data_IF_089036532322
#
_entry.id   IF_089036532322
#
_cell.length_a   1.000
_cell.length_b   1.000
_cell.length_c   1.000
_cell.angle_alpha   90.00
_cell.angle_beta   90.00
_cell.angle_gamma   90.00
#
_symmetry.space_group_name_H-M   'P 1'
#
loop_
_entity.id
_entity.type
_entity.pdbx_description
1 polymer ?
#
# COMPACT_ATOMS: atom_id res chain seq x y z
N UNK A 1 25.21 22.08 9.05
CA UNK A 1 24.98 21.45 10.51
C UNK A 1 24.37 19.93 10.38
N UNK A 2 25.49 19.30 10.45
CA UNK A 2 25.63 17.88 10.18
C UNK A 2 24.71 17.17 10.75
N UNK A 3 23.81 16.34 11.20
CA UNK A 3 23.57 15.37 11.89
C UNK A 3 23.83 14.10 11.08
N UNK A 4 24.69 13.60 12.29
CA UNK A 4 25.14 12.35 12.65
C UNK A 4 24.25 11.12 13.03
N UNK A 5 23.93 10.08 11.88
CA UNK A 5 23.27 8.96 12.26
C UNK A 5 23.82 7.85 13.18
N UNK A 6 23.63 8.27 14.61
CA UNK A 6 24.20 7.04 15.19
C UNK A 6 22.90 5.58 15.34
N UNK A 7 24.11 4.73 14.44
CA UNK A 7 23.83 3.03 14.45
C UNK A 7 22.85 2.66 15.56
N UNK A 8 21.87 2.31 15.53
CA UNK A 8 21.06 0.97 16.18
C UNK A 8 22.31 0.05 16.25
N UNK A 9 22.56 -0.40 17.09
CA UNK A 9 23.04 -1.55 17.23
C UNK A 9 22.38 -3.38 17.30
N UNK A 10 23.25 -4.21 16.64
CA UNK A 10 22.74 -5.07 15.54
C UNK A 10 22.47 -6.50 17.11
N UNK A 11 20.83 -6.51 16.50
CA UNK A 11 20.25 -7.96 17.08
C UNK A 11 19.69 -8.62 15.59
N UNK A 12 21.13 -9.84 15.77
CA UNK A 12 20.94 -11.06 14.51
C UNK A 12 19.30 -11.57 14.75
N UNK A 13 18.98 -11.38 13.91
CA UNK A 13 17.89 -12.56 13.40
C UNK A 13 18.49 -13.29 11.68
N UNK A 14 18.85 -14.10 11.45
CA UNK A 14 19.25 -15.40 10.48
C UNK A 14 18.43 -15.34 9.47
N UNK A 15 19.29 -15.40 8.52
CA UNK A 15 19.09 -15.72 6.73
C UNK A 15 18.00 -16.92 6.32
N UNK A 16 17.72 -16.59 4.90
CA UNK A 16 17.62 -17.45 3.81
C UNK A 16 16.68 -16.60 2.59
N UNK A 17 17.41 -16.82 0.96
CA UNK A 17 16.82 -16.77 -0.07
C UNK A 17 16.64 -15.56 -0.56
N UNK A 18 17.32 -14.86 -1.17
CA UNK A 18 17.83 -13.88 -2.14
C UNK A 18 16.40 -14.50 -3.21
N UNK A 19 15.26 -14.70 -3.34
CA UNK A 19 14.19 -14.45 -4.50
C UNK A 19 14.11 -13.10 -4.45
N UNK A 20 14.04 -12.14 -6.14
CA UNK A 20 13.63 -10.86 -6.67
C UNK A 20 12.16 -10.74 -6.43
N UNK A 21 12.19 -10.31 -5.22
CA UNK A 21 10.59 -10.06 -4.83
C UNK A 21 10.10 -8.70 -5.10
N UNK A 22 9.49 -8.21 -6.16
CA UNK A 22 9.00 -7.02 -6.80
C UNK A 22 7.85 -6.89 -5.24
N UNK A 23 7.84 -5.86 -4.28
CA UNK A 23 7.21 -5.68 -3.08
C UNK A 23 5.38 -5.90 -3.72
N UNK A 24 5.02 -7.13 -3.50
CA UNK A 24 3.31 -6.83 -3.23
C UNK A 24 3.09 -5.92 -2.22
N UNK A 25 1.97 -4.83 -2.78
CA UNK A 25 2.01 -3.57 -1.39
C UNK A 25 1.28 -4.17 -1.02
N UNK A 26 0.30 -5.62 -0.54
CA UNK A 26 -0.86 -6.70 0.68
C UNK A 26 0.18 -6.81 1.16
N UNK A 27 0.62 -7.11 2.46
CA UNK A 27 0.45 -8.18 3.51
C UNK A 27 -0.27 -9.50 3.37
N UNK A 28 0.80 -10.59 3.52
CA UNK A 28 0.26 -11.78 3.49
C UNK A 28 -0.42 -12.25 4.79
N UNK A 29 -1.32 -12.73 5.16
CA UNK A 29 -1.82 -13.17 6.57
C UNK A 29 -1.26 -14.51 7.33
N UNK A 30 -0.14 -15.03 6.62
CA UNK A 30 0.73 -15.94 6.95
C UNK A 30 2.06 -15.34 7.27
N UNK A 31 2.39 -14.03 6.81
CA UNK A 31 3.45 -13.50 6.80
C UNK A 31 3.69 -12.98 7.75
N UNK A 32 4.92 -13.29 9.04
CA UNK A 32 5.47 -13.17 10.25
C UNK A 32 6.59 -11.61 10.57
N UNK A 33 7.14 -12.03 8.99
CA UNK A 33 8.33 -11.14 9.10
C UNK A 33 8.12 -9.61 8.30
N UNK A 34 6.87 -9.20 7.79
CA UNK A 34 7.00 -7.98 7.12
C UNK A 34 7.71 -6.89 8.16
N UNK A 35 9.00 -6.42 7.60
CA UNK A 35 9.58 -5.25 7.83
C UNK A 35 8.82 -3.94 7.50
N UNK A 36 7.81 -3.58 8.67
CA UNK A 36 7.21 -2.37 8.33
C UNK A 36 8.26 -1.14 9.17
N UNK A 37 9.00 -1.49 9.70
CA UNK A 37 9.96 -0.25 10.43
C UNK A 37 10.92 0.17 9.33
N UNK A 38 11.60 -0.42 8.54
CA UNK A 38 12.18 -0.13 7.42
C UNK A 38 10.95 0.86 6.53
N UNK A 39 10.16 0.07 6.35
CA UNK A 39 9.11 0.01 4.73
C UNK A 39 8.82 1.93 5.32
N UNK A 40 7.98 2.10 6.48
CA UNK A 40 8.01 3.23 6.72
C UNK A 40 8.73 4.25 7.10
N UNK A 41 10.04 4.04 7.60
CA UNK A 41 10.96 4.98 8.07
C UNK A 41 11.98 5.34 6.91
N UNK A 42 11.88 4.75 5.96
CA UNK A 42 12.36 4.90 4.50
C UNK A 42 11.18 6.11 3.98
N UNK A 43 9.82 5.49 3.72
CA UNK A 43 8.80 6.65 3.58
C UNK A 43 8.52 8.03 3.96
N UNK A 44 9.10 7.65 5.05
CA UNK A 44 9.03 8.80 5.82
C UNK A 44 9.88 9.83 5.28
N UNK A 45 11.05 9.39 5.28
CA UNK A 45 12.15 10.10 4.99
C UNK A 45 12.57 10.66 3.77
N UNK A 46 11.55 9.72 3.10
CA UNK A 46 11.58 10.40 1.47
C UNK A 46 10.69 11.21 1.27
N UNK A 47 9.07 11.01 2.05
CA UNK A 47 8.22 12.22 2.04
C UNK A 47 8.61 13.38 2.78
N UNK A 48 9.08 13.71 3.54
CA UNK A 48 9.50 14.90 4.45
C UNK A 48 8.53 15.75 5.12
N UNK A 49 8.50 16.48 4.74
CA UNK A 49 7.18 17.49 5.14
C UNK A 49 5.58 17.75 4.24
N UNK A 50 6.14 16.57 3.09
CA UNK A 50 4.95 16.75 2.14
C UNK A 50 3.33 15.88 2.51
N UNK A 51 2.44 15.95 1.87
CA UNK A 51 1.74 14.83 2.25
C UNK A 51 1.53 13.50 2.24
N UNK A 52 1.49 13.06 3.16
CA UNK A 52 1.51 11.62 2.85
C UNK A 52 0.03 10.62 2.83
N UNK A 53 0.13 10.10 2.23
CA UNK A 53 -1.67 8.83 2.61
C UNK A 53 -1.13 7.29 2.37
N UNK A 54 -1.13 6.16 3.33
CA UNK A 54 -0.83 5.20 2.57
C UNK A 54 -1.88 4.13 2.95
N UNK A 55 -2.41 3.35 2.06
CA UNK A 55 -3.70 2.73 1.52
C UNK A 55 -3.09 1.16 1.77
N UNK A 56 -3.42 0.56 2.93
CA UNK A 56 -2.70 -0.73 2.54
C UNK A 56 -3.14 -1.81 3.09
N UNK A 57 -3.30 -2.85 2.86
CA UNK A 57 -3.84 -4.21 3.76
C UNK A 57 -2.49 -5.02 4.73
N UNK A 58 -2.87 -4.69 5.91
CA UNK A 58 -1.73 -4.94 6.70
C UNK A 58 -2.09 -6.43 7.24
N UNK A 59 -3.10 -6.84 7.13
CA UNK A 59 -3.84 -8.27 7.67
C UNK A 59 -3.43 -8.27 9.32
N UNK A 60 -3.29 -7.31 9.72
CA UNK A 60 -2.51 -7.00 11.44
C UNK A 60 -3.95 -6.75 12.16
N UNK A 61 -3.90 -7.50 13.15
CA UNK A 61 -5.23 -7.12 14.61
C UNK A 61 -4.43 -6.11 15.37
N UNK A 62 -6.08 -4.78 15.21
CA UNK A 62 -5.70 -4.32 17.10
C UNK A 62 -7.53 -3.27 17.18
N UNK A 63 -7.44 -3.23 18.06
CA UNK A 63 -8.56 -2.63 18.45
C UNK A 63 -8.79 -1.45 17.97
N UNK A 64 -7.71 -0.59 17.57
CA UNK A 64 -7.86 0.73 17.15
C UNK A 64 -8.51 0.80 15.95
N UNK A 65 -8.63 -0.31 15.30
CA UNK A 65 -9.28 -0.37 13.84
C UNK A 65 -10.41 -1.89 13.98
N UNK A 66 -10.54 -1.75 14.83
CA UNK A 66 -11.93 -2.48 14.51
C UNK A 66 -12.10 -3.96 15.32
N UNK A 67 -11.15 -4.83 15.94
CA UNK A 67 -10.54 -6.36 16.11
C UNK A 67 -10.89 -6.32 17.81
N UNK A 68 -11.25 -7.11 17.81
CA UNK A 68 -11.73 -7.51 19.47
C UNK A 68 -9.99 -7.93 20.60
N UNK A 69 -9.20 -8.12 19.64
CA UNK A 69 -7.98 -8.81 20.79
C UNK A 69 -7.03 -8.24 19.14
N UNK A 70 -5.36 -7.60 20.01
CA UNK A 70 -4.44 -7.58 19.27
C UNK A 70 -3.91 -8.25 19.03
N UNK A 71 -2.78 -9.36 17.68
CA UNK A 71 -1.86 -10.00 17.83
C UNK A 71 -0.54 -9.21 17.40
N UNK A 72 0.57 -10.00 17.46
CA UNK A 72 1.83 -9.11 17.79
C UNK A 72 2.17 -8.45 16.28
N UNK A 73 1.60 -8.46 15.52
CA UNK A 73 1.99 -7.96 13.68
C UNK A 73 1.19 -6.64 14.32
N UNK A 74 -0.34 -6.52 14.75
CA UNK A 74 -1.35 -5.31 15.08
C UNK A 74 -0.36 -4.43 15.95
N UNK A 75 0.18 -5.27 17.41
CA UNK A 75 1.00 -4.22 18.24
C UNK A 75 1.93 -3.42 17.87
N UNK A 76 3.24 -4.25 16.61
CA UNK A 76 4.10 -3.91 15.97
C UNK A 76 3.48 -2.75 15.52
N UNK A 77 2.65 -2.90 14.72
CA UNK A 77 2.05 -2.10 13.67
C UNK A 77 1.79 -0.51 14.40
N UNK A 78 1.19 -0.74 15.24
CA UNK A 78 0.87 0.31 16.04
C UNK A 78 1.49 1.08 16.62
N UNK A 79 2.63 0.44 16.99
CA UNK A 79 3.68 1.37 17.77
C UNK A 79 4.51 2.05 16.91
N UNK A 80 4.55 1.50 15.81
CA UNK A 80 5.17 2.10 14.38
C UNK A 80 4.76 3.36 14.02
N UNK A 81 3.20 3.02 13.90
CA UNK A 81 2.22 4.51 13.71
C UNK A 81 1.99 5.44 14.31
N UNK A 82 2.46 5.36 16.07
CA UNK A 82 2.94 6.42 17.21
C UNK A 82 3.74 6.76 17.35
N UNK A 83 5.43 6.03 17.24
CA UNK A 83 6.40 6.59 16.70
C UNK A 83 6.86 7.74 15.79
N UNK A 84 6.37 7.14 14.19
CA UNK A 84 6.23 8.17 13.19
C UNK A 84 5.04 9.32 13.04
N UNK A 85 4.06 9.62 14.41
CA UNK A 85 3.26 10.42 13.83
C UNK A 85 2.26 10.38 13.37
N UNK A 86 1.88 9.12 12.59
CA UNK A 86 0.76 8.78 11.43
C UNK A 86 -0.56 8.93 12.37
N UNK A 87 -1.74 9.36 11.62
CA UNK A 87 -2.53 9.81 11.76
C UNK A 87 -3.55 8.44 11.03
N UNK A 88 -4.44 7.53 12.24
CA UNK A 88 -4.80 6.37 11.64
C UNK A 88 -6.63 6.97 11.28
N UNK A 89 -7.17 6.84 9.81
CA UNK A 89 -8.64 7.63 9.34
C UNK A 89 -9.68 6.44 9.52
N UNK A 90 -9.31 5.01 9.62
CA UNK A 90 -10.22 4.16 9.63
C UNK A 90 -10.82 4.43 11.10
N UNK A 91 -12.53 4.16 10.95
CA UNK A 91 -13.34 4.51 11.99
C UNK A 91 -14.26 3.06 12.12
N UNK A 92 -13.76 2.62 13.28
CA UNK A 92 -13.97 1.15 14.25
C UNK A 92 -15.47 1.16 13.77
N UNK A 93 -16.36 2.62 14.09
CA UNK A 93 -18.35 2.55 13.82
C UNK A 93 -18.64 2.45 12.64
N UNK A 94 -17.72 2.33 11.54
CA UNK A 94 -18.48 2.17 10.53
C UNK A 94 -18.24 0.51 9.97
N UNK A 95 -18.91 0.35 8.87
CA UNK A 95 -18.26 -1.36 8.24
C UNK A 95 -17.09 -1.84 8.10
N UNK A 96 -16.77 -2.89 8.45
CA UNK A 96 -15.70 -3.53 7.93
C UNK A 96 -15.61 -3.15 6.71
N UNK A 97 -13.81 -3.49 6.73
CA UNK A 97 -13.25 -3.61 5.37
C UNK A 97 -13.43 -4.79 4.18
N UNK A 98 -13.52 -5.69 5.24
CA UNK A 98 -14.17 -7.09 4.83
C UNK A 98 -14.93 -7.98 5.14
N UNK A 99 -15.80 -7.71 4.54
CA UNK A 99 -17.45 -8.88 5.02
C UNK A 99 -16.74 -10.31 5.22
N UNK A 100 -17.29 -10.84 6.56
CA UNK A 100 -16.98 -12.35 7.00
C UNK A 100 -17.89 -13.56 5.81
N UNK A 101 -17.82 -14.59 5.79
CA UNK A 101 -18.55 -15.51 5.59
C UNK A 101 -18.87 -16.37 6.98
N UNK A 102 -19.63 -17.22 6.95
CA UNK A 102 -20.21 -18.48 7.84
C UNK A 102 -18.67 -19.26 8.31
N UNK A 103 -17.51 -18.85 7.88
CA UNK A 103 -16.40 -19.35 9.04
C UNK A 103 -15.41 -18.17 9.19
N UNK A 104 -15.47 -16.97 8.47
CA UNK A 104 -14.49 -16.01 8.85
C UNK A 104 -15.48 -14.78 8.83
N UNK A 105 -15.09 -14.10 10.43
CA UNK A 105 -15.43 -13.38 10.92
C UNK A 105 -15.81 -12.01 10.01
N UNK A 106 -16.49 -10.52 9.90
CA UNK A 106 -15.87 -9.04 9.85
C UNK A 106 -14.67 -9.09 10.36
N UNK A 107 -14.01 -8.02 9.41
CA UNK A 107 -12.76 -8.09 9.54
C UNK A 107 -12.04 -6.37 9.21
N UNK A 108 -11.24 -5.66 9.53
CA UNK A 108 -10.92 -4.10 9.34
C UNK A 108 -9.07 -4.40 8.95
N UNK A 109 -8.74 -5.23 7.86
CA UNK A 109 -7.43 -5.31 7.58
C UNK A 109 -6.71 -4.11 6.97
N UNK A 110 -7.69 -3.68 6.17
CA UNK A 110 -7.14 -2.73 5.21
C UNK A 110 -6.89 -1.10 6.10
N UNK A 111 -5.72 -0.60 6.34
CA UNK A 111 -5.80 0.64 6.96
C UNK A 111 -5.25 1.73 6.12
N UNK A 112 -6.07 2.90 6.82
CA UNK A 112 -5.83 4.14 5.71
C UNK A 112 -5.00 5.22 7.12
N UNK A 113 -3.59 5.09 6.51
CA UNK A 113 -2.82 6.03 7.57
C UNK A 113 -2.46 7.38 7.20
N UNK A 114 -2.41 8.21 7.41
CA UNK A 114 -1.54 9.76 6.83
C UNK A 114 -1.10 10.43 7.52
N UNK A 115 0.25 11.35 7.33
CA UNK A 115 1.06 12.80 7.76
C UNK A 115 0.86 13.49 6.60
N UNK A 116 0.80 15.02 8.08
CA UNK A 116 0.51 16.13 7.35
C UNK A 116 -0.72 16.30 6.43
N UNK A 117 -1.84 15.60 5.91
CA UNK A 117 -3.00 16.09 5.97
C UNK A 117 -3.87 16.53 6.45
N UNK A 118 -4.32 17.73 6.37
CA UNK A 118 -5.57 18.36 7.17
C UNK A 118 -6.81 17.67 6.41
N UNK A 119 -7.91 17.83 7.29
CA UNK A 119 -9.82 17.47 7.01
C UNK A 119 -9.61 16.34 5.99
N UNK A 120 -8.73 15.06 6.59
CA UNK A 120 -9.13 14.24 5.90
C UNK A 120 -10.89 13.63 6.21
N UNK A 121 -11.05 12.87 5.05
CA UNK A 121 -13.08 12.07 5.47
C UNK A 121 -12.61 10.83 4.91
N UNK A 122 -12.75 9.89 5.79
CA UNK A 122 -12.69 8.43 5.63
C UNK A 122 -14.41 7.69 5.70
N UNK A 123 -14.46 6.74 4.63
CA UNK A 123 -15.90 6.13 5.12
C UNK A 123 -15.70 4.57 3.94
N UNK A 124 -16.20 4.03 4.64
CA UNK A 124 -16.47 2.38 4.27
C UNK A 124 -17.72 2.40 3.63
N UNK A 125 -17.78 1.96 2.28
CA UNK A 125 -19.39 2.25 1.20
C UNK A 125 -20.37 1.04 1.75
N UNK A 126 -19.43 -0.02 2.17
CA UNK A 126 -20.13 -1.59 2.45
C UNK A 126 -20.05 -1.77 0.99
N UNK A 127 -20.60 -3.02 1.23
CA UNK A 127 -20.60 -4.36 0.29
C UNK A 127 -21.04 -4.05 -1.29
N UNK A 128 -20.39 -4.13 -1.85
CA UNK A 128 -20.11 -4.38 -3.10
C UNK A 128 -20.56 -5.96 -3.84
N UNK A 129 -21.76 -6.08 -4.95
CA UNK A 129 -21.77 -7.29 -5.37
C UNK A 129 -20.69 -8.26 -6.23
N UNK A 130 -19.83 -8.95 -5.17
CA UNK A 130 -18.65 -10.02 -5.93
C UNK A 130 -17.64 -9.75 -5.49
N UNK A 131 -17.35 -9.22 -4.44
CA UNK A 131 -15.96 -9.02 -3.54
C UNK A 131 -16.43 -8.99 -1.96
N UNK A 132 -15.76 -9.52 -1.25
CA UNK A 132 -15.61 -9.67 -0.07
C UNK A 132 -15.20 -8.48 1.04
N UNK A 133 -14.11 -7.57 0.06
CA UNK A 133 -13.55 -5.92 0.45
C UNK A 133 -14.60 -5.32 0.03
N UNK A 134 -14.89 -4.11 1.07
CA UNK A 134 -15.97 -3.24 0.75
C UNK A 134 -14.55 -1.79 0.63
N UNK A 135 -15.37 -1.22 -0.61
CA UNK A 135 -14.79 0.21 -1.36
C UNK A 135 -14.72 0.98 -0.12
N UNK A 136 -13.53 2.09 0.03
CA UNK A 136 -12.92 3.02 1.09
C UNK A 136 -13.00 3.98 0.29
N UNK A 137 -14.10 5.08 0.68
CA UNK A 137 -13.71 6.26 0.00
C UNK A 137 -13.19 7.29 0.58
N UNK A 138 -12.54 8.17 0.10
CA UNK A 138 -11.28 8.94 1.03
C UNK A 138 -11.61 10.07 0.78
N UNK A 139 -11.63 11.00 0.96
CA UNK A 139 -11.70 12.47 0.75
C UNK A 139 -10.65 13.25 1.44
N UNK A 140 -9.32 13.89 0.53
CA UNK A 140 -8.18 14.73 0.93
C UNK A 140 -8.58 15.84 0.10
N UNK A 141 -7.62 17.08 1.63
CA UNK A 141 -7.34 18.47 1.00
C UNK A 141 -5.66 18.54 0.37
N UNK A 142 -5.74 18.71 -1.24
CA UNK A 142 -4.56 18.56 -1.46
C UNK A 142 -4.58 20.30 -1.88
N UNK A 143 -3.03 20.43 -1.60
CA UNK A 143 -2.53 22.04 -2.14
C UNK A 143 -2.53 21.55 -3.94
N UNK A 144 -2.94 22.66 -4.54
CA UNK A 144 -3.27 22.88 -6.48
C UNK A 144 -1.94 22.26 -6.79
N UNK A 145 -1.88 20.98 -6.82
CA UNK A 145 -0.69 20.67 -8.22
C UNK A 145 -0.96 21.32 -9.43
N UNK A 146 -0.08 22.15 -9.95
CA UNK A 146 -0.06 22.56 -11.54
C UNK A 146 -0.02 20.96 -12.08
N UNK A 147 -1.31 20.18 -12.22
CA UNK A 147 -1.01 19.44 -13.33
C UNK A 147 0.24 19.79 -14.33
N UNK A 148 0.85 19.20 -14.27
CA UNK A 148 2.29 18.73 -15.91
C UNK A 148 1.69 18.53 -17.22
N UNK A 149 1.01 19.63 -17.96
CA UNK A 149 0.18 19.51 -19.25
C UNK A 149 0.84 17.87 -19.92
N UNK A 150 0.02 16.54 -19.85
CA UNK A 150 0.09 15.39 -20.35
C UNK A 150 0.72 15.53 -21.52
N UNK A 151 2.21 15.58 -22.06
CA UNK A 151 2.46 15.39 -23.61
C UNK A 151 1.59 14.15 -23.65
N UNK A 152 0.45 13.78 -24.42
CA UNK A 152 -0.37 12.71 -24.73
C UNK A 152 0.95 12.05 -25.76
N UNK A 153 1.60 10.67 -25.79
CA UNK A 153 2.09 10.56 -26.74
C UNK A 153 0.99 9.64 -27.86
N UNK A 154 0.74 10.38 -28.74
CA UNK A 154 -0.52 10.18 -29.74
C UNK A 154 -0.04 8.88 -30.39
N UNK A 155 0.10 7.80 -30.70
CA UNK A 155 0.46 7.04 -31.38
C UNK A 155 -0.23 6.55 -32.97
N UNK A 156 0.53 7.13 -33.94
CA UNK A 156 0.32 7.08 -35.35
C UNK A 156 -0.20 5.63 -35.56
N UNK A 157 -1.25 5.61 -35.32
CA UNK A 157 -1.46 4.08 -35.64
C UNK A 157 -1.50 3.66 -36.81
N UNK A 158 -1.62 4.38 -38.22
CA UNK A 158 -1.59 4.28 -39.88
C UNK A 158 0.28 3.76 -39.60
N UNK A 159 0.95 4.72 -39.47
CA UNK A 159 2.81 4.74 -39.38
C UNK A 159 3.42 3.25 -38.84
N UNK A 160 2.46 2.75 -37.69
CA UNK A 160 2.75 1.90 -36.92
C UNK A 160 2.68 0.89 -37.96
N UNK A 161 1.28 0.66 -38.45
CA UNK A 161 0.80 -0.90 -39.36
C UNK A 161 1.86 -0.79 -40.33
N UNK A 162 2.20 0.49 -40.97
CA UNK A 162 3.43 0.90 -42.07
C UNK A 162 4.19 -0.05 -41.92
N UNK A 163 5.19 0.07 -40.28
CA UNK A 163 6.61 -0.25 -39.81
C UNK A 163 6.10 -1.70 -39.52
N UNK A 164 5.36 -1.75 -39.09
CA UNK A 164 4.95 -3.43 -38.70
C UNK A 164 4.80 -4.36 -40.13
N UNK A 165 4.31 -3.99 -41.33
CA UNK A 165 4.35 -4.54 -42.91
C UNK A 165 5.80 -4.41 -43.22
N UNK A 166 6.25 -3.58 -43.14
CA UNK A 166 7.77 -3.64 -43.65
C UNK A 166 8.71 -4.45 -42.54
N UNK A 167 8.68 -4.48 -41.38
CA UNK A 167 9.28 -5.43 -40.10
C UNK A 167 8.62 -6.92 -40.12
N UNK A 168 8.01 -7.25 -40.60
CA UNK A 168 7.18 -8.51 -40.43
C UNK A 168 8.47 -9.90 -41.12
N UNK A 169 8.79 -10.49 -40.28
CA UNK A 169 9.34 -11.86 -41.43
C UNK A 169 7.80 -12.08 -41.79
N UNK A 170 8.23 -12.62 -43.29
CA UNK A 170 7.45 -13.94 -43.79
C UNK A 170 7.05 -14.81 -43.57
N UNK A 171 8.33 -15.48 -42.09
CA UNK A 171 8.40 -17.00 -41.28
C UNK A 171 7.96 -16.39 -39.81
N UNK A 172 6.67 -17.38 -39.51
CA UNK A 172 6.50 -17.10 -37.97
C UNK A 172 7.32 -18.74 -37.33
N UNK A 173 8.40 -18.23 -36.74
CA UNK A 173 9.06 -18.80 -35.95
C UNK A 173 8.75 -19.51 -34.85
N UNK A 174 8.38 -20.48 -33.74
CA UNK A 174 8.30 -20.70 -32.70
C UNK A 174 9.48 -20.27 -31.95
N UNK A 175 9.35 -19.52 -30.71
CA UNK A 175 10.06 -18.80 -29.48
C UNK A 175 10.32 -19.64 -29.02
N UNK A 176 10.79 -20.96 -28.80
CA UNK A 176 11.60 -21.95 -28.41
C UNK A 176 12.01 -22.60 -28.60
N UNK A 177 13.47 -23.68 -29.10
CA UNK A 177 13.94 -24.59 -28.93
C UNK A 177 14.96 -24.58 -27.67
#
# INVERSE_FOLDING_TARGET
MSAEIRRCDEGKCAGEGERDRRPNPGCSPREKGADFCRLFTETIALVGDAQLLLLVDFNARHPDWGYTHMDPKGRKLWSLVQDLRLNLLNDPQQPPTRIGNSVCRDTSADLTLCKNVTRATWASTGPLVGSDQNILAITIQTCLIKKPKPTARITDSPKFRQLREEQASDTITDLNE
#
